data_IF_005006737386
#
_entry.id   IF_005006737386
#
_cell.length_a   1.000
_cell.length_b   1.000
_cell.length_c   1.000
_cell.angle_alpha   90.00
_cell.angle_beta   90.00
_cell.angle_gamma   90.00
#
_symmetry.space_group_name_H-M   'P 1'
#
loop_
_entity.id
_entity.type
_entity.pdbx_description
1 polymer ?
#
# COMPACT_ATOMS: atom_id res chain seq x y z
N UNK A 1 38.13 -14.32 -15.03
CA UNK A 1 37.51 -13.44 -15.64
C UNK A 1 36.10 -12.85 -15.29
N UNK A 2 35.84 -12.88 -14.16
CA UNK A 2 34.52 -12.77 -13.35
C UNK A 2 34.22 -11.25 -13.53
N UNK A 3 33.15 -11.31 -14.46
CA UNK A 3 32.57 -9.78 -14.72
C UNK A 3 32.15 -9.61 -13.97
N UNK A 4 32.59 -8.31 -12.58
CA UNK A 4 31.70 -7.61 -11.44
C UNK A 4 30.44 -7.09 -12.18
N UNK A 5 29.05 -7.22 -11.99
CA UNK A 5 28.07 -6.56 -12.35
C UNK A 5 27.49 -5.88 -10.82
N UNK A 6 28.26 -5.10 -10.91
CA UNK A 6 27.95 -4.07 -10.29
C UNK A 6 26.12 -3.77 -10.17
N UNK A 7 25.43 -3.96 -8.77
CA UNK A 7 24.08 -4.39 -8.95
C UNK A 7 23.45 -2.78 -9.69
N UNK A 8 22.83 -2.97 -11.12
CA UNK A 8 22.08 -2.17 -11.72
C UNK A 8 21.50 -2.23 -10.83
N UNK A 9 20.54 -1.02 -9.78
CA UNK A 9 19.71 -0.28 -9.43
C UNK A 9 18.55 -0.27 -10.05
N UNK A 10 17.37 -0.79 -9.71
CA UNK A 10 16.30 -1.04 -10.82
C UNK A 10 15.37 0.13 -10.98
N UNK A 11 14.38 0.25 -11.65
CA UNK A 11 14.09 1.43 -12.15
C UNK A 11 12.77 2.24 -11.07
N UNK A 12 13.25 3.13 -11.08
CA UNK A 12 13.00 3.47 -9.67
C UNK A 12 11.64 4.78 -10.52
N UNK A 13 9.93 4.47 -10.64
CA UNK A 13 9.61 5.60 -10.95
C UNK A 13 9.16 6.10 -9.92
N UNK A 14 7.64 7.26 -10.28
CA UNK A 14 6.82 7.59 -9.56
C UNK A 14 5.25 8.39 -10.71
N UNK A 15 4.18 8.36 -10.13
CA UNK A 15 3.21 8.45 -10.91
C UNK A 15 2.55 8.81 -9.89
N UNK A 16 2.33 10.52 -10.16
CA UNK A 16 1.26 11.55 -9.80
C UNK A 16 0.12 11.13 -10.49
N UNK A 17 -0.93 10.89 -9.26
CA UNK A 17 -2.50 11.42 -10.28
C UNK A 17 -3.15 12.26 -9.54
N UNK A 18 -3.56 13.03 -10.50
CA UNK A 18 -4.16 14.44 -9.74
C UNK A 18 -5.80 14.44 -10.62
N UNK A 19 -6.69 15.12 -10.27
CA UNK A 19 -8.30 15.53 -10.86
C UNK A 19 -8.03 15.98 -12.63
N UNK A 20 -6.86 16.78 -13.21
CA UNK A 20 -6.67 16.84 -14.12
C UNK A 20 -5.46 16.52 -14.89
N UNK A 21 -4.86 16.03 -14.47
CA UNK A 21 -3.38 15.00 -14.70
C UNK A 21 -2.91 13.70 -14.35
N UNK A 22 -2.14 12.93 -15.01
CA UNK A 22 -1.73 11.72 -14.45
C UNK A 22 -0.03 11.42 -15.38
N UNK A 23 0.69 11.46 -14.26
CA UNK A 23 2.10 12.12 -15.08
C UNK A 23 3.09 10.84 -14.51
N UNK A 24 3.64 10.42 -15.17
CA UNK A 24 5.09 9.41 -14.23
C UNK A 24 6.67 10.69 -14.64
N UNK A 25 6.87 10.43 -13.99
CA UNK A 25 8.34 10.65 -13.91
C UNK A 25 9.31 9.41 -14.10
N UNK A 26 10.27 8.74 -14.84
CA UNK A 26 10.99 7.75 -14.89
C UNK A 26 12.59 8.51 -15.42
N UNK A 27 13.40 7.41 -16.16
CA UNK A 27 14.80 8.07 -16.10
C UNK A 27 14.82 8.99 -17.05
N UNK A 28 14.44 8.70 -17.78
CA UNK A 28 13.90 9.26 -19.54
C UNK A 28 13.45 10.59 -19.24
N UNK A 29 12.22 11.08 -18.14
CA UNK A 29 11.72 12.38 -18.50
C UNK A 29 10.17 12.03 -17.81
N UNK A 30 9.60 12.99 -17.45
CA UNK A 30 8.27 13.48 -17.40
C UNK A 30 7.58 12.86 -18.16
N UNK A 31 6.30 12.02 -18.72
CA UNK A 31 5.66 11.60 -19.32
C UNK A 31 4.17 11.86 -18.93
N UNK A 32 2.76 12.36 -19.47
CA UNK A 32 1.96 12.89 -18.99
C UNK A 32 1.25 11.50 -19.85
N UNK A 33 -0.50 11.28 -19.56
CA UNK A 33 -1.45 11.30 -19.87
C UNK A 33 -2.20 11.69 -20.93
N UNK A 34 -2.86 11.10 -21.86
CA UNK A 34 -3.78 12.22 -22.52
C UNK A 34 -5.02 12.19 -21.57
N UNK A 35 -5.21 13.91 -21.85
CA UNK A 35 -6.38 14.68 -21.01
C UNK A 35 -7.82 13.82 -21.00
N UNK A 36 -7.94 13.17 -22.12
CA UNK A 36 -8.87 12.36 -22.63
C UNK A 36 -9.51 11.16 -21.60
N UNK A 37 -8.02 10.41 -21.49
CA UNK A 37 -8.17 9.15 -21.04
C UNK A 37 -7.84 9.19 -19.11
N UNK A 38 -7.18 10.49 -18.93
CA UNK A 38 -7.47 10.72 -17.87
C UNK A 38 -8.61 11.32 -17.33
N UNK A 39 -9.44 11.91 -17.78
CA UNK A 39 -11.11 12.28 -17.73
C UNK A 39 -11.61 11.23 -17.76
N UNK A 40 -11.38 10.29 -18.23
CA UNK A 40 -12.44 9.12 -18.39
C UNK A 40 -12.20 8.22 -16.96
N UNK A 41 -10.41 8.31 -16.74
CA UNK A 41 -10.57 7.61 -15.50
C UNK A 41 -10.40 7.87 -13.98
N UNK A 42 -10.76 9.58 -13.91
CA UNK A 42 -11.13 10.34 -12.99
C UNK A 42 -12.89 10.40 -12.95
N UNK A 43 -13.41 10.05 -13.92
CA UNK A 43 -14.96 10.15 -13.60
C UNK A 43 -15.23 8.43 -13.02
N UNK A 44 -14.33 7.50 -13.43
CA UNK A 44 -14.44 6.17 -12.97
C UNK A 44 -14.16 6.13 -11.31
N UNK A 45 -13.60 6.71 -10.97
CA UNK A 45 -12.87 6.57 -9.86
C UNK A 45 -13.44 6.47 -8.49
N UNK A 46 -14.81 6.81 -8.27
CA UNK A 46 -15.86 6.28 -7.35
C UNK A 46 -16.87 4.92 -7.88
N UNK A 47 -16.38 4.85 -8.89
CA UNK A 47 -17.08 3.65 -9.85
C UNK A 47 -16.43 2.49 -9.92
N UNK A 48 -16.83 1.22 -9.79
CA UNK A 48 -16.51 -0.21 -10.08
C UNK A 48 -16.02 -0.53 -11.48
N UNK A 49 -16.93 0.19 -12.46
CA UNK A 49 -16.91 0.10 -13.58
C UNK A 49 -16.87 1.10 -14.24
N UNK A 50 -15.69 1.09 -15.38
CA UNK A 50 -15.52 2.36 -15.95
C UNK A 50 -16.39 2.59 -17.71
N UNK A 51 -17.17 3.47 -17.83
CA UNK A 51 -18.13 3.24 -18.95
C UNK A 51 -17.09 4.26 -20.12
N UNK A 52 -16.35 3.49 -20.78
CA UNK A 52 -15.88 4.07 -22.11
C UNK A 52 -16.88 4.35 -23.51
N UNK A 53 -16.23 4.63 -24.64
CA UNK A 53 -17.31 4.65 -25.86
C UNK A 53 -17.11 2.84 -26.12
N UNK A 54 -18.43 2.58 -26.36
CA UNK A 54 -18.40 1.57 -27.09
C UNK A 54 -18.27 -0.18 -25.73
N UNK A 55 -17.51 0.19 -24.79
CA UNK A 55 -17.22 -0.48 -23.71
C UNK A 55 -17.33 -0.24 -22.19
N UNK A 56 -17.44 -1.33 -21.30
CA UNK A 56 -17.69 -1.47 -19.95
C UNK A 56 -16.88 -1.73 -19.45
N UNK A 57 -16.04 -1.64 -18.60
CA UNK A 57 -14.52 -2.08 -18.07
C UNK A 57 -13.94 -1.72 -16.41
N UNK A 58 -13.18 -2.79 -15.90
CA UNK A 58 -13.67 -2.49 -14.67
C UNK A 58 -12.49 -1.39 -14.09
N UNK A 59 -13.11 -0.54 -13.47
CA UNK A 59 -12.08 0.99 -12.96
C UNK A 59 -10.37 0.54 -12.61
N UNK A 60 -10.46 -0.58 -12.11
CA UNK A 60 -8.64 -0.70 -11.75
C UNK A 60 -8.67 -1.26 -13.10
N UNK A 61 -8.71 -1.89 -13.98
CA UNK A 61 -8.13 -2.65 -15.24
C UNK A 61 -8.03 -0.98 -15.89
N UNK A 62 -9.02 -0.29 -16.19
CA UNK A 62 -8.46 1.33 -16.87
C UNK A 62 -7.78 1.70 -16.49
N UNK A 63 -7.38 2.25 -14.75
CA UNK A 63 -6.08 2.83 -14.18
C UNK A 63 -4.45 1.92 -14.27
N UNK A 64 -4.59 0.90 -14.66
CA UNK A 64 -3.57 -0.26 -14.68
C UNK A 64 -3.31 0.27 -15.97
N UNK A 65 -4.08 0.35 -16.92
CA UNK A 65 -3.57 0.42 -18.22
C UNK A 65 -3.05 1.77 -18.77
N UNK A 66 -3.55 2.77 -17.91
CA UNK A 66 -3.41 4.24 -17.90
C UNK A 66 -2.03 3.80 -17.19
N UNK A 67 -1.48 3.67 -16.14
CA UNK A 67 -0.30 3.79 -15.54
C UNK A 67 0.98 3.17 -16.64
N UNK A 68 0.44 1.59 -17.45
CA UNK A 68 1.45 1.17 -17.92
C UNK A 68 1.28 1.94 -19.36
N UNK A 69 0.75 2.79 -20.05
CA UNK A 69 0.63 3.52 -20.87
C UNK A 69 1.92 4.48 -21.06
N UNK A 70 2.02 4.87 -19.56
CA UNK A 70 2.84 5.71 -19.19
C UNK A 70 4.63 5.37 -18.99
N UNK A 71 4.70 4.12 -19.01
CA UNK A 71 5.97 3.53 -18.42
C UNK A 71 6.85 2.92 -19.30
N UNK A 72 5.68 2.12 -20.58
CA UNK A 72 6.24 1.25 -22.26
C UNK A 72 5.18 2.05 -22.95
N UNK A 73 6.09 2.14 -24.19
CA UNK A 73 5.22 2.06 -25.49
C UNK A 73 4.52 0.67 -26.38
N UNK A 74 5.16 -0.33 -25.34
CA UNK A 74 5.34 -1.63 -26.06
C UNK A 74 4.98 -2.22 -25.46
N UNK A 75 3.42 -3.28 -25.11
CA UNK A 75 2.54 -3.88 -24.85
C UNK A 75 3.24 -5.04 -23.84
N UNK A 76 4.67 -4.89 -23.28
CA UNK A 76 5.71 -6.00 -22.49
C UNK A 76 5.22 -5.72 -21.40
N UNK A 77 4.62 -5.97 -20.35
CA UNK A 77 4.49 -6.22 -18.51
C UNK A 77 5.96 -5.45 -18.21
N UNK A 78 5.44 -4.43 -17.08
CA UNK A 78 6.43 -3.52 -16.96
C UNK A 78 6.84 -4.33 -15.86
N UNK A 79 7.63 -4.40 -15.39
CA UNK A 79 8.22 -4.61 -14.05
C UNK A 79 9.49 -3.56 -13.16
N UNK A 80 8.87 -3.01 -12.16
CA UNK A 80 9.87 -2.38 -11.79
C UNK A 80 10.22 -2.82 -10.33
N UNK A 81 11.30 -1.96 -9.98
CA UNK A 81 11.90 -2.63 -8.29
C UNK A 81 11.22 -1.59 -7.80
N UNK A 82 10.98 -0.39 -7.73
CA UNK A 82 9.94 0.76 -6.73
C UNK A 82 9.17 1.59 -7.29
N UNK A 83 8.02 1.66 -7.03
CA UNK A 83 6.96 2.46 -7.65
C UNK A 83 6.20 3.70 -6.51
N UNK A 84 6.78 4.75 -6.86
CA UNK A 84 5.86 5.79 -5.79
C UNK A 84 4.73 6.00 -6.25
N UNK A 85 3.30 6.49 -5.86
CA UNK A 85 2.64 6.36 -6.31
C UNK A 85 1.41 7.73 -5.24
N UNK A 86 1.62 8.98 -6.14
CA UNK A 86 1.13 10.14 -5.12
C UNK A 86 0.13 10.56 -5.90
N UNK A 87 -0.98 10.76 -5.01
CA UNK A 87 -2.38 11.09 -4.88
C UNK A 87 -2.72 12.46 -4.47
N UNK A 88 -4.09 13.04 -4.81
CA UNK A 88 -4.20 14.37 -4.00
C UNK A 88 -4.61 14.04 -2.25
N UNK A 89 -3.94 15.20 -1.48
CA UNK A 89 -4.31 14.16 0.22
C UNK A 89 -5.68 14.45 0.68
N UNK A 90 -7.07 14.85 0.16
CA UNK A 90 -8.16 14.54 0.15
C UNK A 90 -8.53 13.29 0.11
N UNK A 91 -8.21 12.66 -0.88
CA UNK A 91 -8.49 11.34 -1.78
C UNK A 91 -8.66 10.56 -0.82
N UNK A 92 -9.66 10.01 -0.61
CA UNK A 92 -10.58 9.35 0.33
C UNK A 92 -9.97 7.63 0.22
N UNK A 93 -10.01 6.64 1.02
CA UNK A 93 -9.35 5.10 1.46
C UNK A 93 -9.78 4.60 -0.11
N UNK A 94 -11.24 4.66 -0.69
CA UNK A 94 -11.62 3.92 -1.27
C UNK A 94 -10.61 4.37 -3.07
N UNK A 95 -10.84 5.65 -3.23
CA UNK A 95 -9.32 6.04 -4.28
C UNK A 95 -8.03 5.50 -4.22
N UNK A 96 -7.71 5.94 -3.13
CA UNK A 96 -6.61 5.41 -2.81
C UNK A 96 -6.62 3.83 -3.07
N UNK A 97 -7.48 3.02 -2.59
CA UNK A 97 -7.15 1.27 -2.75
C UNK A 97 -7.17 1.22 -4.08
N UNK A 98 -8.19 1.41 -5.02
CA UNK A 98 -8.29 1.41 -6.66
C UNK A 98 -7.04 1.79 -6.83
N UNK A 99 -6.63 3.26 -6.98
CA UNK A 99 -5.08 3.32 -7.60
C UNK A 99 -4.09 2.79 -7.39
N UNK A 100 -3.66 2.22 -5.87
CA UNK A 100 -3.00 1.39 -5.50
C UNK A 100 -2.66 -0.45 -5.99
N UNK A 101 -4.08 -0.61 -6.08
CA UNK A 101 -4.37 -2.26 -6.78
C UNK A 101 -4.15 -2.00 -8.01
N UNK A 102 -4.47 -1.11 -8.70
CA UNK A 102 -4.22 -1.12 -10.71
C UNK A 102 -2.32 -0.57 -10.39
N UNK A 103 -1.76 -0.42 -9.83
CA UNK A 103 -0.45 -0.10 -9.67
C UNK A 103 0.34 -1.60 -8.75
N UNK A 104 -0.19 -1.77 -8.04
CA UNK A 104 0.18 -3.18 -7.38
C UNK A 104 1.07 -4.50 -8.12
N UNK A 105 0.55 -4.60 -9.55
CA UNK A 105 1.45 -5.42 -10.18
C UNK A 105 2.76 -4.69 -10.78
N UNK A 106 2.84 -4.01 -10.66
CA UNK A 106 4.02 -2.93 -12.06
C UNK A 106 5.22 -2.79 -11.12
N UNK A 107 5.24 -3.16 -9.78
CA UNK A 107 6.69 -3.34 -8.50
C UNK A 107 6.51 -3.73 -7.69
N UNK A 108 7.98 -4.01 -7.65
CA UNK A 108 8.33 -5.04 -6.33
C UNK A 108 8.07 -4.54 -5.04
N UNK A 109 8.07 -2.93 -5.19
CA UNK A 109 8.20 -2.37 -4.01
C UNK A 109 6.45 -1.13 -4.25
N UNK A 110 5.76 -0.94 -3.70
CA UNK A 110 4.49 0.35 -4.37
C UNK A 110 4.84 1.00 -3.04
N UNK A 111 5.36 2.29 -2.83
CA UNK A 111 4.59 3.14 -1.65
C UNK A 111 3.74 4.26 -2.31
N UNK A 112 2.61 4.53 -1.26
CA UNK A 112 1.68 5.59 -1.48
C UNK A 112 1.83 6.39 -0.67
N UNK A 113 1.88 8.14 -1.56
CA UNK A 113 2.02 9.11 -0.76
C UNK A 113 0.87 10.18 -1.02
N UNK A 114 0.01 11.05 -0.13
CA UNK A 114 -0.21 12.20 -0.48
C UNK A 114 0.29 13.03 -1.22
N UNK A 115 -0.04 14.31 -1.83
CA UNK A 115 0.68 15.31 -2.21
C UNK A 115 1.24 16.48 -1.28
N UNK A 116 0.67 16.33 -0.46
CA UNK A 116 1.29 16.91 0.75
C UNK A 116 2.47 16.72 1.37
N UNK A 117 2.26 15.66 1.55
CA UNK A 117 3.64 14.65 2.41
C UNK A 117 4.48 14.70 1.10
N UNK A 118 4.43 14.42 0.14
CA UNK A 118 5.23 14.30 -0.69
C UNK A 118 6.06 15.49 -1.29
N UNK A 119 5.39 16.80 -1.14
CA UNK A 119 6.07 18.56 -1.37
C UNK A 119 6.59 18.78 0.11
N UNK A 120 6.24 18.34 1.48
CA UNK A 120 7.02 18.44 2.55
C UNK A 120 8.03 17.77 3.18
N UNK A 121 8.01 16.59 2.99
CA UNK A 121 8.79 15.60 3.29
C UNK A 121 10.13 15.78 3.98
N UNK A 122 11.09 16.33 2.57
CA UNK A 122 12.53 16.82 2.77
C UNK A 122 12.38 17.85 4.07
N UNK A 123 11.09 18.02 3.70
CA UNK A 123 11.81 20.20 4.66
C UNK A 123 11.13 19.63 5.93
N UNK A 124 10.31 18.67 6.46
CA UNK A 124 10.29 18.28 7.65
C UNK A 124 10.85 17.55 8.23
N UNK A 125 11.62 16.32 7.75
CA UNK A 125 13.02 15.98 7.80
C UNK A 125 14.18 16.56 8.23
N UNK A 126 14.55 17.58 7.46
CA UNK A 126 15.37 18.57 7.35
C UNK A 126 15.53 19.36 8.82
N UNK A 127 14.53 19.47 9.02
CA UNK A 127 14.21 20.70 9.94
C UNK A 127 14.75 19.95 11.52
N UNK A 128 15.15 20.15 12.07
CA UNK A 128 15.77 19.79 13.45
C UNK A 128 15.18 20.30 14.67
N UNK A 129 14.01 21.69 14.69
CA UNK A 129 12.89 21.79 15.25
C UNK A 129 12.02 21.24 15.61
N UNK A 130 11.58 20.13 14.75
CA UNK A 130 10.49 19.80 14.94
C UNK A 130 8.99 20.55 14.43
N UNK A 131 9.48 21.41 13.62
CA UNK A 131 8.31 22.36 13.19
C UNK A 131 7.66 21.87 11.93
N UNK A 132 6.15 22.17 11.80
CA UNK A 132 5.29 21.86 10.68
C UNK A 132 5.28 22.27 9.78
N UNK A 133 5.50 21.71 7.95
CA UNK A 133 4.92 22.44 6.97
C UNK A 133 3.75 22.42 6.83
N UNK A 134 3.12 23.73 6.11
CA UNK A 134 1.93 24.10 5.91
C UNK A 134 1.75 23.67 4.20
N UNK A 135 1.03 23.12 3.58
CA UNK A 135 0.96 23.00 2.31
C UNK A 135 -0.69 23.27 1.95
N UNK A 136 -1.03 23.77 0.77
CA UNK A 136 -2.27 24.53 0.32
C UNK A 136 -1.93 23.42 -1.12
N UNK A 137 -3.13 22.58 -1.20
CA UNK A 137 -3.49 21.97 -2.51
C UNK A 137 -4.78 22.73 -2.84
N UNK A 138 -4.66 23.44 -4.31
CA UNK A 138 -5.45 23.90 -4.89
C UNK A 138 -5.97 23.41 -6.26
N UNK A 139 -7.32 22.16 -6.77
CA UNK A 139 -7.85 21.97 -7.19
C UNK A 139 -8.61 22.20 -7.85
N UNK A 140 -9.27 22.11 -9.58
CA UNK A 140 -10.48 22.70 -9.67
C UNK A 140 -11.48 23.10 -8.53
N UNK A 141 -11.73 21.83 -8.01
CA UNK A 141 -12.98 21.20 -6.82
C UNK A 141 -12.81 21.69 -5.63
N UNK A 142 -11.75 21.91 -5.22
CA UNK A 142 -11.57 21.95 -3.59
C UNK A 142 -10.59 23.02 -3.57
N UNK A 143 -10.45 23.44 -2.13
CA UNK A 143 -9.05 24.13 -1.92
C UNK A 143 -8.86 23.13 -0.16
N UNK A 144 -7.36 22.34 -0.32
CA UNK A 144 -7.22 21.70 1.20
C UNK A 144 -5.63 22.14 2.05
N UNK A 145 -6.13 22.40 3.24
CA UNK A 145 -4.68 23.19 3.96
C UNK A 145 -4.36 21.85 4.78
N UNK A 146 -3.56 21.08 4.80
CA UNK A 146 -2.71 19.92 5.25
C UNK A 146 -1.36 20.82 5.83
N UNK A 147 -1.12 20.06 7.19
CA UNK A 147 -0.02 20.37 7.85
C UNK A 147 0.87 18.74 7.71
N UNK A 148 2.16 18.92 7.48
CA UNK A 148 2.92 17.46 7.40
C UNK A 148 3.88 17.90 8.73
N UNK A 149 4.04 17.05 9.38
CA UNK A 149 4.72 17.49 10.83
C UNK A 149 5.04 15.74 11.13
N UNK A 150 5.66 16.13 12.39
CA UNK A 150 6.26 14.67 13.02
C UNK A 150 4.98 13.68 13.28
N UNK A 151 5.11 12.42 12.74
CA UNK A 151 4.05 11.44 13.13
C UNK A 151 3.92 10.65 14.55
N UNK A 152 3.40 10.08 15.18
CA UNK A 152 3.48 9.40 16.18
C UNK A 152 4.17 8.15 16.22
N UNK A 153 4.86 7.90 15.10
CA UNK A 153 5.78 6.73 14.74
C UNK A 153 7.20 7.58 14.67
N UNK A 154 6.84 8.73 14.57
CA UNK A 154 8.67 9.09 14.03
C UNK A 154 8.50 9.60 12.59
N UNK A 155 7.79 8.87 11.71
CA UNK A 155 7.93 9.42 10.39
C UNK A 155 7.02 10.80 10.37
N UNK A 156 6.79 11.37 9.09
CA UNK A 156 5.74 12.62 9.27
C UNK A 156 4.70 11.81 8.57
N UNK A 157 3.71 12.64 8.97
CA UNK A 157 2.47 12.56 8.60
C UNK A 157 1.51 14.06 7.90
N UNK A 158 0.70 13.72 7.13
CA UNK A 158 0.24 14.71 6.57
C UNK A 158 -1.24 14.84 6.69
N UNK A 159 -1.59 15.70 7.74
CA UNK A 159 -3.32 16.05 8.19
C UNK A 159 -4.12 17.20 7.75
N UNK A 160 -5.04 17.03 7.14
CA UNK A 160 -6.09 18.08 6.47
C UNK A 160 -6.49 18.64 7.71
N UNK A 161 -6.06 20.37 7.60
CA UNK A 161 -6.89 20.57 8.63
C UNK A 161 -7.60 21.68 8.43
N UNK A 162 -8.40 22.17 6.98
CA UNK A 162 -9.40 22.73 6.61
C UNK A 162 -9.55 22.55 5.38
N UNK A 163 -10.55 21.89 4.74
CA UNK A 163 -11.17 21.69 2.92
C UNK A 163 -13.01 22.49 3.52
N UNK A 164 -12.34 23.32 1.82
CA UNK A 164 -13.38 23.84 1.43
C UNK A 164 -14.20 23.60 0.36
N UNK A 165 -14.95 23.75 -0.48
CA UNK A 165 -15.58 23.36 -1.66
C UNK A 165 -15.66 24.43 -2.33
N UNK A 166 -14.79 24.74 -3.81
CA UNK A 166 -15.36 25.62 -4.75
C UNK A 166 -16.22 25.77 -5.29
N UNK A 167 -17.32 26.44 -4.38
CA UNK A 167 -18.59 26.48 -5.06
C UNK A 167 -18.20 27.66 -5.15
N UNK A 168 -17.48 28.43 -5.41
CA UNK A 168 -16.73 29.30 -5.65
C UNK A 168 -16.96 29.90 -7.66
N UNK A 169 -17.12 29.41 -8.10
CA UNK A 169 -17.39 29.22 -9.41
C UNK A 169 -18.33 30.88 -9.60
N UNK A 170 -18.37 31.63 -8.91
CA UNK A 170 -18.80 32.90 -9.31
C UNK A 170 -18.03 33.91 -8.15
N UNK A 171 -17.24 33.69 -7.91
CA UNK A 171 -16.16 34.45 -7.26
C UNK A 171 -14.93 34.80 -7.88
N UNK A 172 -14.37 36.20 -7.41
CA UNK A 172 -13.23 36.45 -8.26
C UNK A 172 -12.19 35.84 -7.68
N UNK A 173 -10.68 35.92 -8.05
CA UNK A 173 -9.64 34.78 -8.07
C UNK A 173 -9.37 35.28 -6.80
N UNK A 174 -9.02 36.71 -6.52
CA UNK A 174 -8.80 37.55 -5.52
C UNK A 174 -9.93 37.26 -4.26
N UNK A 175 -10.81 37.25 -4.36
CA UNK A 175 -12.06 36.60 -3.27
C UNK A 175 -11.84 35.18 -2.63
N UNK A 176 -11.40 33.72 -3.34
CA UNK A 176 -10.60 32.62 -3.37
C UNK A 176 -9.08 33.40 -2.42
N UNK A 177 -8.29 33.78 -2.76
CA UNK A 177 -7.06 34.16 -2.15
C UNK A 177 -7.41 34.56 -0.73
N UNK A 178 -8.22 35.54 -0.80
CA UNK A 178 -8.26 36.12 0.76
C UNK A 178 -9.14 35.28 1.38
N UNK A 179 -10.15 33.86 1.11
CA UNK A 179 -10.75 32.98 1.84
C UNK A 179 -9.35 32.00 2.45
N UNK A 180 -8.67 31.60 1.72
CA UNK A 180 -7.66 30.80 1.67
C UNK A 180 -6.86 31.01 2.43
N UNK A 181 -6.08 32.46 2.45
CA UNK A 181 -5.30 33.21 3.45
C UNK A 181 -5.68 33.63 5.09
N UNK A 182 -7.21 33.69 5.08
CA UNK A 182 -7.75 33.37 6.50
C UNK A 182 -7.30 31.59 6.80
N UNK A 183 -7.70 30.86 6.09
CA UNK A 183 -7.77 29.14 6.28
C UNK A 183 -6.28 28.94 6.82
N UNK A 184 -5.17 29.27 6.17
CA UNK A 184 -4.17 29.27 6.18
C UNK A 184 -3.09 30.15 7.69
N UNK A 185 -3.80 31.17 7.73
CA UNK A 185 -3.62 31.87 9.11
C UNK A 185 -4.17 31.19 10.62
N UNK A 186 -5.67 30.83 10.35
CA UNK A 186 -6.11 29.94 11.39
C UNK A 186 -5.31 28.39 11.77
N UNK A 187 -4.65 28.23 10.57
CA UNK A 187 -4.45 26.64 10.66
C UNK A 187 -2.66 26.98 11.47
N UNK A 188 -2.18 28.43 10.78
CA UNK A 188 -0.89 28.50 11.31
C UNK A 188 -0.99 28.96 12.81
N UNK A 189 -1.99 29.52 13.25
CA UNK A 189 -2.05 29.89 14.79
C UNK A 189 -2.52 28.60 15.45
N UNK A 190 -2.99 27.71 15.16
CA UNK A 190 -3.20 26.80 15.97
C UNK A 190 -2.24 25.62 15.95
N UNK A 191 -1.22 25.83 15.27
CA UNK A 191 -0.33 24.42 15.01
C UNK A 191 0.75 24.65 15.73
N UNK A 192 0.92 23.99 17.41
CA UNK A 192 1.82 24.23 18.61
C UNK A 192 3.41 24.18 17.77
N UNK A 193 3.62 23.12 17.15
CA UNK A 193 4.74 23.16 17.03
C UNK A 193 5.80 24.35 16.22
N UNK A 194 5.37 24.82 15.86
CA UNK A 194 5.28 26.00 14.77
C UNK A 194 5.47 25.45 13.83
N UNK A 195 5.56 26.80 12.47
CA UNK A 195 5.49 25.89 11.24
C UNK A 195 7.07 26.52 10.56
N UNK A 196 7.36 25.89 9.62
CA UNK A 196 8.65 26.02 8.59
C UNK A 196 8.95 26.96 7.51
N UNK A 197 7.53 26.49 6.98
CA UNK A 197 7.40 27.43 5.69
C UNK A 197 5.95 26.91 5.19
N UNK A 198 5.52 27.82 4.62
CA UNK A 198 4.04 27.49 3.77
C UNK A 198 4.32 27.28 2.44
N UNK A 199 3.53 26.16 1.59
CA UNK A 199 3.58 25.77 0.33
C UNK A 199 2.36 25.67 -0.09
N UNK A 200 2.51 26.59 -1.93
CA UNK A 200 1.26 26.81 -2.56
C UNK A 200 1.48 25.98 -3.42
N UNK A 201 0.36 25.21 -3.69
CA UNK A 201 0.65 23.81 -5.04
C UNK A 201 -0.84 24.05 -5.13
N UNK A 202 -0.84 24.30 -6.68
CA UNK A 202 -1.67 25.20 -7.63
C UNK A 202 -1.12 24.77 -8.86
N UNK A 203 -1.95 23.69 -9.85
CA UNK A 203 -1.74 23.48 -11.32
C UNK A 203 -2.20 25.02 -12.13
N UNK A 204 -2.72 25.97 -11.50
CA UNK A 204 -3.10 27.54 -11.86
C UNK A 204 -2.40 28.27 -11.37
N UNK A 205 -1.79 28.58 -11.91
CA UNK A 205 -0.59 29.96 -11.61
C UNK A 205 -0.68 31.33 -11.37
N UNK A 206 -1.67 31.58 -11.66
CA UNK A 206 -2.35 33.02 -11.55
C UNK A 206 -3.23 33.25 -10.40
N UNK A 207 -3.74 31.89 -9.86
CA UNK A 207 -4.54 31.64 -8.89
C UNK A 207 -3.32 31.10 -7.80
N UNK A 208 -2.56 30.44 -8.12
CA UNK A 208 -1.17 30.31 -6.67
C UNK A 208 -0.54 31.22 -6.88
N UNK A 209 -0.14 32.62 -7.34
CA UNK A 209 0.31 33.89 -7.05
C UNK A 209 -0.75 34.79 -6.34
N UNK A 210 -1.79 34.66 -6.78
CA UNK A 210 -3.33 35.51 -5.81
C UNK A 210 -2.86 34.94 -4.44
N UNK A 211 -2.87 33.82 -3.95
CA UNK A 211 -2.81 32.69 -2.97
C UNK A 211 -1.60 33.05 -1.97
N UNK A 212 -0.63 32.96 -2.75
CA UNK A 212 0.64 33.56 -2.15
C UNK A 212 0.70 34.96 -1.38
N UNK A 213 0.08 36.07 -2.54
CA UNK A 213 0.26 37.31 -2.35
C UNK A 213 -0.53 37.84 -1.06
N UNK A 214 -1.98 36.75 -1.07
CA UNK A 214 -2.95 37.14 0.43
C UNK A 214 -2.56 36.12 1.50
N UNK A 215 -1.58 35.45 1.18
CA UNK A 215 -0.92 34.87 2.98
C UNK A 215 0.19 36.00 3.19
N UNK A 216 1.07 35.95 2.68
CA UNK A 216 2.01 37.53 2.40
C UNK A 216 1.85 38.82 2.95
N UNK A 217 0.43 38.87 2.42
CA UNK A 217 0.05 40.53 3.12
C UNK A 217 -0.72 40.41 4.17
N UNK A 218 -0.91 38.92 5.24
CA UNK A 218 -1.24 38.59 6.46
C UNK A 218 0.40 38.90 7.52
N UNK A 219 1.22 38.43 6.75
CA UNK A 219 2.07 38.96 7.46
C UNK A 219 2.86 37.65 8.55
N UNK A 220 2.48 36.38 7.89
CA UNK A 220 2.72 35.18 8.77
C UNK A 220 4.32 35.21 8.27
N UNK A 221 4.78 34.27 9.68
CA UNK A 221 6.41 33.86 10.23
C UNK A 221 6.08 32.20 9.38
N UNK A 222 6.61 31.47 8.85
CA UNK A 222 7.55 31.61 8.24
C UNK A 222 6.83 31.92 6.68
N UNK A 223 8.13 32.24 5.93
CA UNK A 223 7.75 32.67 4.50
C UNK A 223 6.57 31.53 3.84
N UNK A 224 5.51 32.33 2.68
CA UNK A 224 5.01 31.49 1.88
C UNK A 224 5.58 31.37 0.46
N UNK A 225 5.82 30.51 -0.31
CA UNK A 225 6.16 30.22 -1.37
C UNK A 225 5.03 29.11 -2.21
N UNK A 226 4.81 29.71 -4.10
CA UNK A 226 4.31 28.13 -4.69
C UNK A 226 5.41 27.23 -4.91
N UNK A 227 5.04 26.07 -5.40
CA UNK A 227 6.07 24.98 -5.40
C UNK A 227 5.74 25.04 -6.84
N UNK A 228 7.08 24.57 -7.71
CA UNK A 228 7.02 23.94 -8.76
C UNK A 228 6.24 22.96 -8.99
N UNK A 229 5.63 23.02 -10.34
CA UNK A 229 4.88 22.29 -10.94
C UNK A 229 5.07 20.38 -10.60
N UNK A 230 6.79 20.39 -11.16
CA UNK A 230 7.45 18.73 -10.76
C UNK A 230 8.06 18.81 -9.99
N UNK A 231 7.86 19.69 -8.49
CA UNK A 231 8.08 19.36 -7.29
C UNK A 231 8.15 18.55 -6.89
N UNK A 232 6.46 17.46 -6.69
CA UNK A 232 6.35 16.26 -6.53
C UNK A 232 7.34 15.54 -6.40
N UNK A 233 7.87 15.39 -7.21
CA UNK A 233 9.44 14.25 -8.30
C UNK A 233 10.69 14.70 -7.80
N UNK A 234 11.05 15.82 -7.18
CA UNK A 234 12.33 16.52 -6.45
C UNK A 234 12.59 15.02 -5.66
N UNK A 235 12.23 14.02 -4.58
CA UNK A 235 12.76 12.98 -4.30
C UNK A 235 14.05 11.84 -5.18
N UNK A 236 13.13 11.87 -6.82
CA UNK A 236 13.32 10.89 -7.32
C UNK A 236 14.34 11.29 -8.52
N UNK A 237 14.42 12.47 -8.50
CA UNK A 237 15.91 13.17 -9.71
C UNK A 237 16.91 12.84 -8.44
N UNK A 238 17.06 12.52 -7.22
CA UNK A 238 18.80 12.70 -6.53
C UNK A 238 18.75 10.74 -6.10
N UNK A 239 19.85 10.83 -7.25
CA UNK A 239 20.43 9.07 -6.60
C UNK A 239 21.00 9.23 -5.52
N UNK A 240 20.42 8.36 -4.33
CA UNK A 240 20.56 8.17 -3.25
C UNK A 240 21.80 8.73 -2.78
N UNK A 241 22.22 9.38 -2.35
CA UNK A 241 23.47 9.88 -1.49
C UNK A 241 23.20 8.97 -0.16
N UNK A 242 23.87 7.82 -0.08
CA UNK A 242 24.20 7.14 1.05
C UNK A 242 24.11 7.95 1.99
N UNK A 243 23.81 7.86 3.06
CA UNK A 243 24.13 8.94 4.69
C UNK A 243 25.43 8.86 4.99
N UNK A 244 26.32 9.62 4.35
CA UNK A 244 28.16 9.20 5.17
C UNK A 244 28.00 10.64 6.25
N UNK A 245 27.14 9.99 7.15
CA UNK A 245 27.34 10.64 8.51
C UNK A 245 28.04 9.83 9.33
N UNK A 246 29.61 9.52 9.03
CA UNK A 246 30.85 9.69 9.83
C UNK A 246 31.78 9.93 9.46
N UNK A 247 32.25 11.01 9.07
CA UNK A 247 33.26 11.95 9.04
C UNK A 247 33.49 13.30 9.30
N UNK A 248 33.70 14.42 10.59
CA UNK A 248 33.59 15.43 10.34
C UNK A 248 35.10 15.66 10.23
N UNK A 249 35.24 16.67 9.24
CA UNK A 249 37.14 16.90 9.34
C UNK A 249 37.59 17.91 8.15
N UNK A 250 36.76 19.29 7.88
CA UNK A 250 37.56 20.43 7.68
C UNK A 250 37.44 21.21 5.97
N UNK A 251 36.68 21.77 5.84
CA UNK A 251 37.36 23.65 5.04
C UNK A 251 38.51 23.30 4.34
N UNK A 252 37.86 23.20 3.09
CA UNK A 252 37.48 24.47 1.68
C UNK A 252 39.26 24.88 0.95
N UNK A 253 38.88 25.20 -0.29
CA UNK A 253 38.25 25.33 -1.54
C UNK A 253 39.21 25.27 -3.35
N UNK A 254 38.63 25.31 -3.94
CA UNK A 254 38.94 25.97 -5.18
C UNK A 254 39.63 25.02 -6.61
N UNK A 255 38.84 25.62 -7.29
CA UNK A 255 39.24 25.79 -8.77
C UNK A 255 39.29 24.01 -10.17
N UNK A 256 38.22 24.69 -11.01
CA UNK A 256 38.47 24.44 -12.62
C UNK A 256 38.69 22.98 -13.25
N UNK A 257 38.09 22.52 -14.28
CA UNK A 257 37.78 22.20 -15.27
C UNK A 257 39.11 22.09 -15.74
N UNK A 258 39.82 21.57 -17.01
CA UNK A 258 39.08 20.64 -18.13
C UNK A 258 40.59 19.38 -18.44
N UNK A 259 39.30 18.37 -18.94
CA UNK A 259 39.70 17.84 -20.04
C UNK A 259 41.13 17.56 -20.55
N UNK A 260 40.78 15.73 -21.49
CA UNK A 260 42.06 15.42 -22.34
C UNK A 260 42.71 13.54 -22.19
N UNK A 261 42.22 12.57 -22.90
CA UNK A 261 43.39 11.62 -23.28
C UNK A 261 44.71 11.09 -22.70
N UNK A 262 44.33 9.73 -22.72
CA UNK A 262 45.31 8.31 -23.51
C UNK A 262 46.38 8.38 -23.22
N UNK A 263 47.03 7.22 -22.26
CA UNK A 263 47.76 6.24 -22.62
C UNK A 263 49.84 6.66 -22.61
N UNK A 264 50.79 5.82 -22.55
CA UNK A 264 50.60 4.63 -21.64
C UNK A 264 52.40 4.71 -21.23
N UNK A 265 52.35 3.45 -20.40
CA UNK A 265 53.71 3.16 -19.86
C UNK A 265 53.94 1.91 -19.63
N UNK A 266 54.86 0.70 -20.18
CA UNK A 266 55.14 0.16 -19.72
C UNK A 266 57.10 0.14 -19.82
N UNK A 267 57.72 -0.93 -19.34
CA UNK A 267 58.04 -2.10 -18.62
C UNK A 267 59.00 -1.85 -17.62
N UNK A 268 59.12 -3.34 -16.70
CA UNK A 268 60.45 -3.70 -16.25
C UNK A 268 60.09 -4.78 -16.12
N UNK A 269 61.38 -5.58 -17.24
CA UNK A 269 61.38 -7.40 -16.58
C UNK A 269 62.74 -7.31 -15.31
N UNK A 270 62.48 -8.66 -14.63
CA UNK A 270 63.81 -9.63 -14.51
C UNK A 270 63.21 -10.89 -14.25
N UNK A 271 63.83 -12.19 -14.68
CA UNK A 271 64.09 -13.64 -14.40
C UNK A 271 64.92 -13.95 -14.02
N UNK A 272 65.71 -14.93 -13.87
CA UNK A 272 65.12 -16.04 -14.19
C UNK A 272 65.58 -17.31 -13.12
N UNK A 273 65.13 -18.66 -12.70
CA UNK A 273 65.69 -19.79 -13.00
C UNK A 273 64.83 -21.16 -12.16
N UNK A 274 65.33 -22.30 -13.03
CA UNK A 274 64.25 -23.69 -13.04
C UNK A 274 65.50 -24.53 -12.51
N UNK A 275 65.71 -25.43 -11.87
CA UNK A 275 64.26 -26.92 -12.39
C UNK A 275 64.73 -28.14 -11.24
N UNK A 276 63.78 -29.00 -11.78
CA UNK A 276 64.24 -30.50 -11.59
C UNK A 276 63.83 -30.84 -10.30
N UNK A 277 63.29 -32.63 -10.07
CA UNK A 277 62.99 -33.63 -10.99
C UNK A 277 62.72 -34.54 -9.97
N UNK A 278 61.17 -35.41 -10.29
CA UNK A 278 61.24 -36.59 -10.55
C UNK A 278 60.39 -37.91 -9.43
N UNK A 279 59.90 -38.67 -9.65
CA UNK A 279 58.37 -39.19 -10.67
C UNK A 279 57.70 -40.15 -9.89
N UNK A 280 56.64 -40.34 -10.48
CA UNK A 280 55.48 -41.66 -10.36
C UNK A 280 55.51 -42.72 -10.03
N UNK A 281 54.75 -43.70 -9.69
CA UNK A 281 53.42 -44.39 -10.33
C UNK A 281 52.56 -44.69 -8.99
N UNK A 282 51.17 -45.45 -9.03
CA UNK A 282 50.73 -46.17 -10.23
C UNK A 282 49.16 -46.40 -9.78
N UNK A 283 48.32 -46.63 -11.04
CA UNK A 283 47.10 -47.80 -10.78
C UNK A 283 46.00 -47.05 -10.15
N UNK A 284 44.79 -47.12 -10.77
CA UNK A 284 44.24 -48.00 -11.66
C UNK A 284 42.52 -48.43 -11.55
N UNK A 285 41.74 -47.87 -11.86
CA UNK A 285 40.75 -48.65 -12.42
C UNK A 285 39.92 -49.78 -11.57
N UNK A 286 38.68 -49.30 -10.40
CA UNK A 286 37.41 -50.08 -10.58
C UNK A 286 36.14 -49.61 -10.13
N UNK A 287 35.21 -49.20 -10.59
CA UNK A 287 34.27 -49.31 -10.94
C UNK A 287 33.40 -49.77 -9.55
N UNK A 288 32.54 -48.89 -9.76
CA UNK A 288 30.88 -49.35 -9.47
C UNK A 288 30.82 -50.11 -8.11
N UNK A 289 30.59 -49.53 -7.02
CA UNK A 289 29.22 -50.38 -5.60
C UNK A 289 29.65 -49.15 -4.67
N UNK A 290 28.99 -47.72 -4.92
CA UNK A 290 29.05 -46.78 -3.68
C UNK A 290 27.89 -45.56 -3.90
N UNK A 291 27.56 -45.51 -4.60
CA UNK A 291 26.16 -44.83 -5.02
C UNK A 291 24.81 -45.51 -4.68
N UNK A 292 25.01 -46.34 -3.76
CA UNK A 292 23.91 -46.75 -3.08
C UNK A 292 24.11 -46.93 -1.65
N UNK A 293 25.15 -46.85 -1.15
CA UNK A 293 25.22 -46.77 0.58
C UNK A 293 24.71 -45.43 1.16
N UNK A 294 24.72 -44.68 0.11
CA UNK A 294 24.73 -42.78 1.44
C UNK A 294 23.41 -42.39 1.22
N UNK A 295 22.70 -43.19 0.01
CA UNK A 295 21.31 -43.00 -0.34
C UNK A 295 19.98 -43.49 0.60
N UNK A 296 20.44 -44.31 1.44
CA UNK A 296 19.62 -45.35 2.47
C UNK A 296 19.28 -44.90 3.81
N UNK A 297 20.64 -43.94 3.92
CA UNK A 297 20.36 -43.68 5.62
C UNK A 297 20.21 -42.07 6.27
N UNK A 298 20.08 -41.53 5.01
CA UNK A 298 19.65 -39.85 5.17
C UNK A 298 17.69 -39.84 4.90
N UNK A 299 17.30 -41.43 4.63
CA UNK A 299 15.88 -41.57 4.28
C UNK A 299 14.93 -41.41 5.43
N UNK A 300 15.70 -41.64 6.91
CA UNK A 300 14.94 -41.91 7.77
C UNK A 300 14.74 -40.54 8.97
N UNK A 301 15.14 -39.03 8.35
CA UNK A 301 15.44 -38.38 9.24
C UNK A 301 14.86 -36.97 8.39
N UNK A 302 14.26 -37.14 7.39
CA UNK A 302 12.71 -36.00 7.22
C UNK A 302 12.11 -36.43 7.98
N UNK A 303 12.18 -35.32 8.96
CA UNK A 303 11.71 -34.34 9.90
C UNK A 303 10.50 -33.50 8.97
N UNK A 304 9.24 -34.06 9.12
CA UNK A 304 8.19 -33.31 8.14
C UNK A 304 8.58 -31.82 8.06
N UNK A 305 8.91 -31.53 6.80
CA UNK A 305 8.98 -30.32 6.42
C UNK A 305 7.57 -30.08 6.55
N UNK A 306 7.49 -28.55 7.39
CA UNK A 306 5.98 -27.92 7.56
C UNK A 306 6.04 -28.13 5.80
N UNK A 307 4.62 -27.78 5.81
CA UNK A 307 4.15 -27.32 4.91
C UNK A 307 4.34 -25.78 4.46
N UNK A 308 4.92 -25.72 3.12
CA UNK A 308 5.42 -24.26 3.29
C UNK A 308 4.16 -23.22 3.91
N UNK A 309 4.62 -22.65 4.95
CA UNK A 309 3.58 -21.58 5.94
C UNK A 309 3.39 -20.27 5.00
N UNK A 310 2.07 -20.74 4.69
CA UNK A 310 0.87 -20.09 4.15
C UNK A 310 1.54 -18.46 5.03
N UNK A 311 1.51 -17.63 4.45
CA UNK A 311 2.31 -16.16 5.05
C UNK A 311 1.42 -16.00 5.56
N UNK A 312 1.09 -15.40 7.38
CA UNK A 312 -0.30 -14.67 7.18
C UNK A 312 -0.21 -13.56 7.85
N UNK A 313 -1.29 -12.61 8.23
CA UNK A 313 -1.39 -11.31 8.43
C UNK A 313 -2.17 -11.55 9.71
N UNK A 314 -2.52 -10.31 10.79
CA UNK A 314 -3.31 -10.12 11.23
C UNK A 314 -4.01 -8.89 10.73
N UNK A 315 -5.51 -9.32 10.84
CA UNK A 315 -6.46 -8.47 10.58
C UNK A 315 -7.29 -8.16 12.02
N UNK A 316 -7.57 -6.78 12.16
CA UNK A 316 -7.96 -6.17 12.97
C UNK A 316 -9.19 -5.22 12.19
N UNK A 317 -10.47 -6.24 12.92
CA UNK A 317 -11.91 -5.23 12.48
C UNK A 317 -12.34 -4.94 13.85
N UNK A 318 -12.84 -3.75 13.75
CA UNK A 318 -13.63 -3.05 15.26
C UNK A 318 -12.50 -3.84 16.65
N UNK A 319 -13.57 -4.39 17.29
CA UNK A 319 -12.93 -4.96 18.21
C UNK A 319 -12.60 -6.55 18.09
N UNK A 320 -13.12 -6.90 17.17
CA UNK A 320 -12.36 -8.79 16.65
C UNK A 320 -11.13 -8.07 16.18
N UNK A 321 -9.74 -9.06 16.42
CA UNK A 321 -8.77 -9.49 15.62
C UNK A 321 -8.57 -11.18 15.35
N UNK A 322 -8.03 -11.23 14.20
CA UNK A 322 -7.70 -12.50 13.59
C UNK A 322 -6.78 -12.80 12.42
N UNK A 323 -5.96 -14.01 12.57
CA UNK A 323 -4.99 -14.22 11.45
C UNK A 323 -5.67 -14.69 10.26
N UNK A 324 -5.29 -14.07 8.95
CA UNK A 324 -5.84 -14.82 7.37
C UNK A 324 -4.68 -15.03 6.73
N UNK A 325 -4.64 -15.41 5.32
CA UNK A 325 -3.22 -15.47 4.78
C UNK A 325 -3.22 -14.44 4.48
N UNK A 326 -2.05 -13.88 4.29
CA UNK A 326 -1.50 -12.71 3.68
C UNK A 326 -1.64 -11.85 2.12
N UNK A 327 -1.62 -13.27 1.54
CA UNK A 327 -2.49 -12.82 0.14
C UNK A 327 -3.79 -12.72 -0.34
N UNK A 328 -4.63 -12.88 0.70
CA UNK A 328 -6.15 -12.66 0.57
C UNK A 328 -6.47 -11.47 0.96
N UNK A 329 -7.46 -10.89 -0.51
CA UNK A 329 -7.79 -9.83 -0.01
C UNK A 329 -8.69 -9.19 0.74
N UNK A 330 -8.89 -8.35 1.46
CA UNK A 330 -9.87 -7.93 2.82
C UNK A 330 -10.69 -6.80 2.39
N UNK A 331 -12.09 -7.24 1.99
CA UNK A 331 -13.16 -6.26 1.77
C UNK A 331 -14.07 -5.74 2.72
N UNK A 332 -14.30 -4.46 2.96
CA UNK A 332 -15.13 -4.54 4.20
C UNK A 332 -17.05 -3.99 3.68
N UNK A 333 -17.54 -5.16 4.17
CA UNK A 333 -19.24 -4.28 3.58
C UNK A 333 -20.18 -3.49 4.94
N UNK A 334 -20.25 -2.17 4.60
CA UNK A 334 -20.56 -1.31 5.81
C UNK A 334 -22.51 -2.02 5.88
N UNK A 335 -22.79 -1.73 6.78
CA UNK A 335 -24.40 -2.15 7.48
C UNK A 335 -24.76 -0.98 6.29
N UNK A 336 -26.11 -1.15 5.48
CA UNK A 336 -26.94 -0.73 4.84
C UNK A 336 -27.15 -1.51 3.34
N UNK A 337 -26.93 -2.87 3.38
CA UNK A 337 -27.27 -3.50 2.04
C UNK A 337 -28.33 -4.61 2.69
N UNK A 338 -28.27 -6.10 1.76
CA UNK A 338 -28.99 -7.57 2.15
C UNK A 338 -27.89 -7.52 3.40
N UNK A 339 -27.69 -7.56 4.47
CA UNK A 339 -27.14 -8.05 5.62
C UNK A 339 -26.64 -7.33 6.41
N UNK A 340 -26.08 -8.12 7.73
CA UNK A 340 -25.03 -7.31 8.82
C UNK A 340 -24.02 -6.91 8.21
N UNK A 341 -23.06 -5.64 8.52
CA UNK A 341 -21.61 -5.19 8.45
C UNK A 341 -21.05 -6.17 8.77
N UNK A 342 -20.00 -6.63 7.86
CA UNK A 342 -18.69 -7.81 7.70
C UNK A 342 -17.98 -7.60 6.96
N UNK A 343 -16.82 -8.33 7.02
CA UNK A 343 -15.37 -8.38 6.72
C UNK A 343 -15.54 -9.25 5.52
N UNK A 344 -15.44 -9.37 4.23
CA UNK A 344 -14.33 -10.38 3.29
C UNK A 344 -13.20 -10.73 3.19
N UNK A 345 -12.65 -11.88 3.41
CA UNK A 345 -11.43 -12.19 3.32
C UNK A 345 -11.20 -12.86 1.91
N UNK A 346 -10.81 -12.68 0.77
CA UNK A 346 -11.09 -13.03 -0.31
C UNK A 346 -9.71 -13.86 -1.25
N UNK A 347 -9.60 -15.26 -1.50
CA UNK A 347 -8.77 -15.84 -1.93
C UNK A 347 -8.65 -15.53 -3.50
N UNK A 348 -7.28 -15.00 -3.72
CA UNK A 348 -6.63 -14.33 -4.44
C UNK A 348 -7.14 -15.95 -6.03
N UNK A 349 -7.08 -17.15 -5.76
CA UNK A 349 -6.94 -17.75 -6.80
C UNK A 349 -8.75 -18.13 -6.81
N UNK A 350 -9.49 -18.04 -6.05
CA UNK A 350 -10.68 -18.18 -6.15
C UNK A 350 -12.00 -17.57 -5.49
N UNK A 351 -12.32 -16.55 -6.35
CA UNK A 351 -13.28 -15.53 -5.16
C UNK A 351 -14.31 -15.77 -4.89
N UNK A 352 -14.91 -17.33 -4.89
CA UNK A 352 -15.85 -17.83 -4.11
C UNK A 352 -15.07 -18.29 -2.87
N UNK A 353 -14.08 -18.29 -2.68
CA UNK A 353 -13.79 -19.48 -1.51
C UNK A 353 -13.13 -17.81 -0.76
N UNK A 354 -13.93 -17.44 0.34
CA UNK A 354 -14.17 -16.21 0.88
C UNK A 354 -14.39 -16.68 2.65
N UNK A 355 -13.77 -15.98 3.22
CA UNK A 355 -13.79 -16.14 5.01
C UNK A 355 -14.67 -14.68 5.16
N UNK A 356 -16.00 -14.72 5.82
CA UNK A 356 -16.63 -13.67 6.22
C UNK A 356 -16.71 -13.50 7.72
N UNK A 357 -16.80 -12.20 8.05
CA UNK A 357 -15.70 -12.24 9.47
C UNK A 357 -17.50 -10.59 10.35
N UNK A 358 -18.72 -10.86 10.74
CA UNK A 358 -18.95 -10.35 11.69
C UNK A 358 -18.90 -9.93 12.82
N UNK A 359 -19.40 -9.06 13.53
CA UNK A 359 -19.22 -8.75 15.35
C UNK A 359 -20.50 -8.34 16.16
N UNK A 360 -20.95 -9.15 16.82
CA UNK A 360 -22.02 -8.22 17.35
C UNK A 360 -22.00 -7.84 18.93
N UNK A 361 -22.24 -6.65 19.79
CA UNK A 361 -21.85 -6.91 21.05
C UNK A 361 -23.16 -7.62 21.74
N UNK A 362 -22.38 -8.72 22.56
CA UNK A 362 -23.44 -8.98 23.53
C UNK A 362 -23.00 -9.03 25.27
N UNK A 363 -24.30 -9.09 25.94
CA UNK A 363 -23.90 -9.08 27.22
C UNK A 363 -22.88 -9.95 28.09
N UNK A 364 -22.61 -9.16 29.15
CA UNK A 364 -21.53 -10.15 30.03
C UNK A 364 -21.07 -11.78 29.99
N UNK A 365 -22.67 -12.10 30.67
CA UNK A 365 -23.41 -13.47 30.68
C UNK A 365 -24.32 -13.66 29.94
N UNK A 366 -24.15 -13.91 27.94
CA UNK A 366 -24.15 -14.62 27.29
C UNK A 366 -23.19 -15.70 27.46
N UNK A 367 -24.77 -16.57 26.82
CA UNK A 367 -24.16 -17.98 26.79
C UNK A 367 -24.35 -18.71 25.22
N UNK A 368 -23.32 -20.09 24.53
CA UNK A 368 -23.80 -20.12 23.65
C UNK A 368 -25.32 -20.71 23.35
N UNK A 369 -25.22 -21.19 24.74
CA UNK A 369 -26.99 -21.87 24.15
C UNK A 369 -27.63 -20.76 24.19
N UNK A 370 -27.68 -19.47 24.97
CA UNK A 370 -29.13 -18.21 24.16
C UNK A 370 -28.36 -17.68 22.79
N UNK A 371 -27.29 -17.45 22.56
CA UNK A 371 -26.58 -17.47 21.12
C UNK A 371 -27.46 -18.34 20.19
N UNK A 372 -27.59 -19.73 20.31
CA UNK A 372 -28.20 -20.48 19.70
C UNK A 372 -29.56 -20.71 19.61
N UNK A 373 -30.41 -20.06 20.65
CA UNK A 373 -31.60 -19.52 20.70
C UNK A 373 -31.76 -18.87 19.78
N UNK A 374 -31.07 -17.64 20.20
CA UNK A 374 -31.10 -16.63 19.47
C UNK A 374 -30.81 -16.32 18.37
N UNK A 375 -30.43 -17.41 16.92
CA UNK A 375 -30.04 -17.94 16.22
C UNK A 375 -30.46 -18.68 14.87
N UNK A 376 -31.44 -19.96 16.20
CA UNK A 376 -32.38 -20.50 15.76
C UNK A 376 -33.73 -19.30 15.65
N UNK A 377 -34.11 -18.76 16.71
CA UNK A 377 -35.23 -17.87 15.92
C UNK A 377 -35.11 -16.74 15.05
N UNK A 378 -34.08 -16.44 14.41
CA UNK A 378 -33.86 -15.70 13.49
C UNK A 378 -34.31 -16.89 11.70
N UNK A 379 -33.20 -17.80 12.32
CA UNK A 379 -33.32 -18.67 10.98
C UNK A 379 -34.98 -19.34 10.70
N UNK A 380 -35.73 -19.41 12.06
CA UNK A 380 -36.90 -19.42 11.72
C UNK A 380 -37.93 -18.74 11.00
N UNK A 381 -37.45 -17.39 10.28
CA UNK A 381 -38.26 -16.30 9.67
C UNK A 381 -37.75 -16.57 8.28
N UNK A 382 -36.88 -17.10 8.23
CA UNK A 382 -36.11 -17.41 6.73
C UNK A 382 -36.84 -18.13 6.17
N UNK A 383 -36.73 -18.21 4.47
CA UNK A 383 -37.03 -19.55 3.87
C UNK A 383 -36.60 -20.89 3.75
N UNK A 384 -37.33 -21.74 4.29
CA UNK A 384 -36.87 -23.03 4.34
C UNK A 384 -35.79 -23.82 3.69
N UNK A 385 -34.89 -24.51 4.18
CA UNK A 385 -33.42 -24.68 3.16
C UNK A 385 -32.72 -23.47 2.82
N UNK A 386 -32.63 -22.09 3.41
CA UNK A 386 -31.86 -21.24 3.61
C UNK A 386 -30.66 -21.29 4.55
N UNK A 387 -30.85 -21.97 5.48
CA UNK A 387 -30.10 -22.61 6.49
C UNK A 387 -30.18 -23.91 6.62
N UNK A 388 -29.22 -24.65 6.78
CA UNK A 388 -28.67 -26.63 7.08
C UNK A 388 -27.92 -26.31 8.17
N UNK A 389 -27.75 -27.46 8.19
CA UNK A 389 -26.88 -28.15 9.34
C UNK A 389 -26.35 -27.87 10.95
N UNK A 390 -27.85 -26.89 11.69
CA UNK A 390 -27.62 -26.40 12.63
C UNK A 390 -27.03 -27.19 13.96
N UNK A 391 -26.19 -26.34 14.56
CA UNK A 391 -26.08 -27.48 15.85
C UNK A 391 -25.38 -26.47 16.83
N UNK A 392 -26.43 -26.36 18.19
CA UNK A 392 -26.41 -25.66 19.09
C UNK A 392 -25.49 -25.90 20.18
N UNK A 393 -24.67 -27.04 20.01
CA UNK A 393 -22.92 -27.44 21.04
C UNK A 393 -22.66 -28.08 20.02
N UNK A 394 -21.45 -27.27 18.92
CA UNK A 394 -20.61 -27.98 18.34
C UNK A 394 -18.97 -27.60 18.98
N UNK A 395 -17.80 -27.55 18.10
CA UNK A 395 -16.79 -27.24 18.27
C UNK A 395 -15.94 -27.40 16.96
N UNK A 396 -15.46 -26.13 17.13
CA UNK A 396 -13.93 -25.94 15.53
C UNK A 396 -12.44 -25.43 15.98
N UNK A 397 -11.96 -26.20 15.70
CA UNK A 397 -10.51 -26.01 16.39
C UNK A 397 -10.06 -25.72 17.27
N UNK A 398 -11.02 -26.98 18.56
CA UNK A 398 -11.17 -26.66 19.84
C UNK A 398 -11.65 -25.52 20.42
N UNK A 399 -12.58 -25.10 19.67
CA UNK A 399 -13.21 -23.97 20.25
C UNK A 399 -14.54 -24.00 20.57
N UNK A 400 -15.88 -24.10 21.47
CA UNK A 400 -17.32 -24.20 21.65
C UNK A 400 -17.52 -23.24 20.66
N UNK A 401 -18.60 -23.55 19.92
CA UNK A 401 -19.35 -22.82 18.71
C UNK A 401 -21.08 -23.76 19.03
N UNK A 402 -21.54 -22.65 18.00
CA UNK A 402 -22.63 -22.86 17.49
C UNK A 402 -22.15 -22.55 15.81
N UNK A 403 -22.95 -23.68 15.28
CA UNK A 403 -22.35 -23.73 13.78
C UNK A 403 -23.60 -24.32 12.75
N UNK A 404 -23.58 -23.74 11.93
CA UNK A 404 -24.68 -23.93 10.60
C UNK A 404 -24.23 -23.32 9.45
N UNK A 405 -25.26 -23.96 8.15
CA UNK A 405 -24.57 -23.44 6.55
C UNK A 405 -25.95 -22.82 6.36
N UNK A 406 -25.36 -21.81 5.95
CA UNK A 406 -26.09 -20.64 4.88
C UNK A 406 -26.40 -21.19 3.65
N UNK A 407 -27.02 -21.40 2.76
CA UNK A 407 -27.46 -21.62 1.52
C UNK A 407 -27.90 -20.48 0.52
N UNK A 408 -26.78 -19.98 -0.37
CA UNK A 408 -27.22 -19.26 -1.46
C UNK A 408 -27.41 -19.90 -2.61
N UNK A 409 -27.55 -18.77 -4.04
CA UNK A 409 -27.51 -19.11 -5.02
C UNK A 409 -25.86 -19.24 -5.69
N UNK A 410 -24.84 -20.68 -5.95
CA UNK A 410 -23.96 -20.45 -6.68
C UNK A 410 -23.29 -20.65 -5.30
N UNK A 411 -23.07 -20.42 -4.11
CA UNK A 411 -22.22 -21.02 -2.76
C UNK A 411 -22.74 -21.04 -1.42
N UNK A 412 -22.45 -22.16 -0.94
CA UNK A 412 -22.33 -22.14 0.58
C UNK A 412 -21.47 -21.57 1.63
N UNK A 413 -22.89 -21.06 2.72
CA UNK A 413 -21.24 -20.29 3.82
C UNK A 413 -21.44 -21.04 4.81
N UNK A 414 -20.54 -21.98 5.72
CA UNK A 414 -20.66 -22.67 6.77
C UNK A 414 -19.90 -21.78 7.88
N UNK A 415 -20.81 -21.23 8.60
CA UNK A 415 -20.42 -20.25 9.81
C UNK A 415 -20.02 -21.20 11.11
N UNK A 416 -19.54 -20.64 12.00
CA UNK A 416 -18.98 -20.96 13.15
C UNK A 416 -18.97 -19.27 13.98
N UNK A 417 -19.67 -19.42 14.72
CA UNK A 417 -20.50 -18.34 16.27
C UNK A 417 -19.61 -18.93 17.12
N UNK A 418 -18.82 -18.21 17.50
CA UNK A 418 -18.15 -18.22 18.71
C UNK A 418 -18.45 -16.74 19.76
N UNK A 419 -17.98 -16.64 20.85
CA UNK A 419 -18.16 -15.73 21.71
C UNK A 419 -16.71 -15.80 22.49
N UNK A 420 -16.69 -14.81 22.59
CA UNK A 420 -15.09 -13.64 23.57
C UNK A 420 -15.20 -12.73 23.97
N UNK A 421 -15.51 -12.42 25.72
CA UNK A 421 -15.80 -11.57 26.05
C UNK A 421 -17.01 -11.17 26.04
N UNK A 422 -17.61 -9.86 25.57
CA UNK A 422 -18.40 -9.16 25.47
C UNK A 422 -18.79 -9.27 23.74
N UNK A 423 -18.20 -10.60 23.11
CA UNK A 423 -18.16 -10.20 21.62
C UNK A 423 -19.54 -11.40 21.07
N UNK A 424 -19.78 -11.45 20.67
CA UNK A 424 -20.41 -12.66 19.74
C UNK A 424 -19.86 -12.20 18.33
N UNK A 425 -18.73 -13.48 17.83
CA UNK A 425 -18.23 -13.26 16.89
C UNK A 425 -18.56 -14.37 15.91
N UNK A 426 -19.10 -14.07 14.14
CA UNK A 426 -19.17 -14.89 13.34
C UNK A 426 -18.34 -15.33 12.38
N UNK A 427 -17.88 -16.13 11.73
CA UNK A 427 -16.95 -16.53 11.02
C UNK A 427 -16.95 -17.52 10.24
N UNK A 428 -17.65 -16.91 9.14
CA UNK A 428 -18.64 -17.68 7.61
C UNK A 428 -17.48 -18.22 6.24
N UNK A 429 -17.53 -19.49 6.16
CA UNK A 429 -16.77 -19.95 5.25
C UNK A 429 -17.25 -20.36 4.14
N UNK A 430 -17.51 -19.01 3.04
CA UNK A 430 -18.01 -19.21 1.97
C UNK A 430 -17.27 -20.29 0.33
N UNK A 431 -17.85 -21.14 -0.30
CA UNK A 431 -17.19 -22.19 -1.27
C UNK A 431 -18.36 -22.39 -2.09
N UNK A 432 -17.62 -22.41 -3.92
CA UNK A 432 -19.00 -23.53 -4.30
C UNK A 432 -19.19 -25.04 -3.79
N UNK A 433 -20.00 -25.27 -4.10
CA UNK A 433 -20.69 -26.63 -3.99
C UNK A 433 -19.72 -27.47 -3.95
N UNK A 434 -19.00 -28.20 -3.21
CA UNK A 434 -18.29 -29.30 -3.45
C UNK A 434 -16.24 -28.88 -3.27
N UNK A 435 -16.53 -27.28 -3.08
CA UNK A 435 -14.86 -26.80 -3.17
C UNK A 435 -14.89 -26.32 -1.57
N UNK A 436 -15.38 -26.49 -0.78
CA UNK A 436 -14.88 -25.89 0.50
C UNK A 436 -13.18 -26.31 0.55
N UNK A 437 -12.42 -27.38 0.50
CA UNK A 437 -11.19 -27.54 0.11
C UNK A 437 -10.33 -26.49 -0.52
N UNK A 438 -10.44 -25.06 -0.77
CA UNK A 438 -10.15 -23.96 -1.56
C UNK A 438 -10.58 -23.09 -0.28
N UNK A 439 -11.19 -23.11 0.86
CA UNK A 439 -11.46 -21.87 1.61
C UNK A 439 -11.16 -22.90 2.99
N UNK A 440 -10.75 -23.88 3.14
CA UNK A 440 -10.44 -24.74 4.76
C UNK A 440 -9.61 -24.25 5.58
N UNK A 441 -8.64 -23.99 4.54
CA UNK A 441 -6.93 -23.98 5.50
C UNK A 441 -7.46 -22.14 5.94
N UNK A 442 -7.67 -21.30 5.08
CA UNK A 442 -7.97 -19.95 5.86
C UNK A 442 -9.27 -19.55 7.13
N UNK A 443 -10.12 -20.41 6.90
CA UNK A 443 -11.10 -20.45 7.76
C UNK A 443 -10.67 -21.14 8.94
N UNK A 444 -9.97 -22.16 9.20
CA UNK A 444 -9.17 -22.92 10.76
C UNK A 444 -8.04 -22.08 10.91
N UNK A 445 -7.47 -21.26 10.28
CA UNK A 445 -6.80 -20.87 10.70
C UNK A 445 -7.72 -19.49 11.02
N UNK A 446 -8.76 -18.74 10.55
CA UNK A 446 -9.78 -17.70 11.60
C UNK A 446 -10.64 -18.15 12.62
N UNK A 447 -11.00 -19.27 12.49
CA UNK A 447 -11.87 -19.63 13.30
C UNK A 447 -10.92 -20.03 14.71
N UNK A 448 -9.55 -20.18 14.49
CA UNK A 448 -8.06 -20.80 15.95
C UNK A 448 -8.15 -19.55 16.30
N UNK A 449 -7.83 -18.45 15.38
CA UNK A 449 -7.09 -17.04 16.23
C UNK A 449 -8.15 -16.05 16.48
N UNK A 450 -9.53 -15.75 16.13
CA UNK A 450 -10.27 -14.77 16.33
C UNK A 450 -10.59 -14.78 17.79
N UNK A 451 -10.33 -13.45 18.25
CA UNK A 451 -10.45 -12.77 19.55
C UNK A 451 -10.95 -11.33 19.59
N UNK A 452 -11.82 -11.22 20.75
CA UNK A 452 -11.37 -10.13 20.96
C UNK A 452 -10.72 -9.20 21.39
N UNK A 453 -10.09 -7.73 20.54
CA UNK A 453 -8.89 -7.00 20.88
C UNK A 453 -8.61 -6.67 22.70
N UNK A 454 -7.60 -7.01 22.70
CA UNK A 454 -7.67 -6.86 24.58
C UNK A 454 -7.16 -5.12 24.15
N UNK A 455 -7.84 -4.14 24.92
CA UNK A 455 -7.53 -3.16 25.56
C UNK A 455 -6.33 -2.99 26.47
N UNK A 456 -5.11 -2.63 25.61
CA UNK A 456 -4.22 -2.56 27.42
C UNK A 456 -4.66 -1.85 28.34
N UNK A 457 -4.57 -2.27 29.24
CA UNK A 457 -5.11 -1.38 31.00
C UNK A 457 -3.67 -0.49 30.86
#
# INVERSE_FOLDING_TARGET
>A
MILDRDPQTGARVAIEVTETAVRARTDEGIQEAGRADVRSAVTALDDDMALLPGRVVPSRALWAALFESLLTDRNAPVRLDSLVLIHPTTWGPARRTLLSSAARMMAATLTVRSRAFALAERGVRADLSGRSLVVVEVSPTEVAVAVVGPGSDGEPAATVRHLEDRSWETRSAADVARAVGRAVERVVRDERPGVAAILVDSADKDMGEAIVDAIDRIGLTPGVSQVAVDAVFREMGQAARTSAFLDQGVVEPVATRPVSAWTPGAPARSAPRLPRWWPAAAIGLAAAIVVTGVVLTVASTRSRQPAPAIATSLLVEGRVQLMVPAEWAVRRIPAGGAGSARVEVISPADPEAVVHVTQVRVKPAETLAATAETLRAAMEKEPQGAFTDFRADDRRMDRPAVTYTEVREGHDIAWTVLLDGDLRIGVGCQFKKDSYADVRQACELAIRTAHAVKSGS
#
